data_IF_022407297877
#
_entry.id   IF_022407297877
#
_cell.length_a   1.000
_cell.length_b   1.000
_cell.length_c   1.000
_cell.angle_alpha   90.00
_cell.angle_beta   90.00
_cell.angle_gamma   90.00
#
_symmetry.space_group_name_H-M   'P 1'
#
loop_
_entity.id
_entity.type
_entity.pdbx_description
1 polymer ?
#
# COMPACT_ATOMS: atom_id res chain seq x y z
N UNK A 1 32.25 31.76 5.99
CA UNK A 1 32.20 30.72 6.69
C UNK A 1 31.11 30.21 5.94
N UNK A 2 30.98 28.94 5.17
CA UNK A 2 29.72 28.61 4.74
C UNK A 2 28.81 27.37 5.89
N UNK A 3 27.56 28.11 6.05
CA UNK A 3 26.84 27.25 6.52
C UNK A 3 26.66 25.60 6.41
N UNK A 4 26.57 24.60 7.36
CA UNK A 4 26.23 23.10 7.53
C UNK A 4 25.52 22.66 6.68
N UNK A 5 25.25 22.05 5.67
CA UNK A 5 24.09 21.68 4.84
C UNK A 5 22.85 21.03 5.80
N UNK A 6 21.95 21.15 5.83
CA UNK A 6 20.99 19.77 6.94
C UNK A 6 21.08 18.62 6.50
N UNK A 7 21.53 17.58 7.08
CA UNK A 7 21.46 16.15 7.03
C UNK A 7 20.10 15.15 6.46
N UNK A 8 20.08 14.66 5.14
CA UNK A 8 18.63 14.31 4.61
C UNK A 8 18.16 12.69 5.47
N UNK A 9 19.51 12.55 6.98
CA UNK A 9 18.44 11.44 7.78
C UNK A 9 17.75 11.87 9.02
N UNK A 10 17.81 13.31 9.02
CA UNK A 10 17.19 14.32 10.14
C UNK A 10 15.62 13.46 10.18
N UNK A 11 15.36 12.37 10.61
CA UNK A 11 13.66 12.13 11.03
C UNK A 11 13.24 12.47 11.76
N UNK A 12 13.24 13.92 12.05
CA UNK A 12 12.55 14.49 12.95
C UNK A 12 11.33 15.03 13.34
N UNK A 13 10.65 13.99 12.47
CA UNK A 13 9.16 14.19 12.30
C UNK A 13 8.73 13.23 13.89
N UNK A 14 7.98 14.12 14.90
CA UNK A 14 6.92 13.74 16.07
C UNK A 14 6.85 12.34 15.76
N UNK A 15 6.88 11.62 16.20
CA UNK A 15 6.09 10.60 16.58
C UNK A 15 4.58 10.60 16.76
N UNK A 16 3.52 10.48 15.83
CA UNK A 16 2.12 10.75 16.23
C UNK A 16 2.19 9.84 17.29
N UNK A 17 1.46 10.28 18.41
CA UNK A 17 1.04 10.01 19.45
C UNK A 17 0.25 8.40 19.26
N UNK A 18 0.62 7.11 19.55
CA UNK A 18 0.69 6.02 19.73
C UNK A 18 -0.89 6.26 20.36
N UNK A 19 -2.55 6.76 19.85
CA UNK A 19 -3.43 6.46 20.53
C UNK A 19 -3.57 5.06 20.70
N UNK A 20 -3.09 4.68 21.93
CA UNK A 20 -4.19 3.59 22.34
C UNK A 20 -4.31 2.32 21.49
N UNK A 21 -3.59 1.44 21.48
CA UNK A 21 -3.93 0.25 20.39
C UNK A 21 -5.19 -0.08 21.65
N UNK A 22 -6.49 0.35 20.87
CA UNK A 22 -8.03 -0.49 21.23
C UNK A 22 -7.23 -1.40 20.26
N UNK A 23 -7.97 -2.81 20.65
CA UNK A 23 -8.02 -4.07 20.15
C UNK A 23 -8.91 -4.40 19.36
N UNK A 24 -9.80 -3.32 18.69
CA UNK A 24 -10.52 -3.11 17.90
C UNK A 24 -10.05 -3.25 16.68
N UNK A 25 -10.04 -4.74 16.03
CA UNK A 25 -9.87 -5.66 14.81
C UNK A 25 -9.52 -4.41 13.74
N UNK A 26 -8.25 -3.72 13.86
CA UNK A 26 -8.45 -2.56 12.50
C UNK A 26 -7.73 -3.01 11.51
N UNK A 27 -8.94 -3.51 10.51
CA UNK A 27 -8.19 -4.39 9.34
C UNK A 27 -7.42 -3.06 8.59
N UNK A 28 -6.28 -3.53 7.93
CA UNK A 28 -5.71 -2.33 7.79
C UNK A 28 -6.34 -1.21 6.65
N UNK A 29 -6.24 -0.29 6.63
CA UNK A 29 -6.38 0.87 5.87
C UNK A 29 -6.19 0.62 4.31
N UNK A 30 -5.32 0.08 3.68
CA UNK A 30 -5.14 -0.56 2.86
C UNK A 30 -5.70 -1.88 2.08
N UNK A 31 -6.38 -3.01 2.93
CA UNK A 31 -6.98 -4.02 2.93
C UNK A 31 -8.00 -3.64 2.72
N UNK A 32 -8.72 -2.78 3.30
CA UNK A 32 -9.94 -2.25 3.38
C UNK A 32 -9.94 -1.47 1.96
N UNK A 33 -9.00 -1.11 1.05
CA UNK A 33 -9.79 -0.09 0.27
C UNK A 33 -9.25 -1.44 -1.27
N UNK A 34 -8.43 -2.41 -1.23
CA UNK A 34 -8.69 -3.65 -1.47
C UNK A 34 -9.78 -4.12 -1.52
N UNK A 35 -9.91 -4.44 -0.77
CA UNK A 35 -11.45 -4.97 -0.57
C UNK A 35 -12.49 -4.36 -1.30
N UNK A 36 -13.03 -3.08 -1.10
CA UNK A 36 -13.67 -2.29 -1.61
C UNK A 36 -13.59 -2.35 -3.10
N UNK A 37 -12.20 -2.43 -3.82
CA UNK A 37 -11.97 -1.92 -4.76
C UNK A 37 -12.60 -3.78 -6.02
N UNK A 38 -12.79 -4.58 -5.38
CA UNK A 38 -13.34 -5.95 -5.79
C UNK A 38 -11.50 -6.77 -6.86
N UNK A 39 -10.58 -5.75 -5.99
CA UNK A 39 -8.81 -6.53 -6.60
C UNK A 39 -8.31 -7.35 -5.32
N UNK A 40 -9.08 -7.95 -4.30
CA UNK A 40 -8.50 -8.64 -3.23
C UNK A 40 -7.56 -9.94 -3.76
N UNK A 41 -8.59 -10.65 -5.00
CA UNK A 41 -7.68 -11.60 -5.53
C UNK A 41 -6.28 -11.92 -6.15
N UNK A 42 -6.18 -10.56 -6.75
CA UNK A 42 -4.83 -10.11 -7.11
C UNK A 42 -3.83 -9.86 -5.92
N UNK A 43 -4.54 -9.10 -5.06
CA UNK A 43 -3.77 -8.55 -3.65
C UNK A 43 -2.98 -9.86 -3.43
N UNK A 44 -3.74 -10.49 -3.01
CA UNK A 44 -3.53 -11.59 -1.73
C UNK A 44 -2.33 -12.73 -3.05
N UNK A 45 -3.22 -12.87 -4.34
CA UNK A 45 -1.77 -13.97 -5.23
C UNK A 45 -0.10 -12.88 -5.12
N UNK A 46 -0.42 -11.61 -5.06
CA UNK A 46 1.09 -11.21 -5.16
C UNK A 46 1.61 -11.26 -3.56
N UNK A 47 0.59 -11.22 -2.63
CA UNK A 47 0.97 -11.57 -0.58
C UNK A 47 1.81 -12.40 -1.02
N UNK A 48 1.09 -13.79 -1.46
CA UNK A 48 1.74 -15.10 -1.67
C UNK A 48 3.13 -15.34 -2.52
N UNK A 49 2.91 -14.81 -3.79
CA UNK A 49 4.20 -14.81 -4.50
C UNK A 49 5.46 -14.55 -3.39
N UNK A 50 5.40 -12.95 -2.42
CA UNK A 50 6.11 -12.31 -1.86
C UNK A 50 6.43 -13.19 -0.53
N UNK A 51 5.58 -13.62 0.09
CA UNK A 51 5.63 -15.29 0.80
C UNK A 51 6.70 -16.24 0.65
N UNK A 52 6.50 -17.00 -0.61
CA UNK A 52 6.79 -17.83 -0.91
C UNK A 52 8.61 -17.91 -1.70
N UNK A 53 8.52 -16.13 -2.49
CA UNK A 53 10.02 -16.27 -3.46
C UNK A 53 10.21 -15.17 -2.30
N UNK A 54 10.20 -14.33 -1.71
CA UNK A 54 11.04 -12.97 -0.84
C UNK A 54 11.61 -12.05 -1.49
N UNK A 55 11.16 -12.64 -3.21
CA UNK A 55 11.68 -11.37 -4.23
C UNK A 55 11.22 -11.28 -5.11
N UNK A 56 10.37 -9.54 -4.40
CA UNK A 56 9.44 -8.94 -5.75
C UNK A 56 9.62 -8.90 -7.38
N UNK A 57 10.80 -9.02 -7.80
CA UNK A 57 11.14 -8.94 -8.76
C UNK A 57 10.94 -10.40 -9.34
N UNK A 58 10.84 -11.75 -8.97
CA UNK A 58 10.24 -13.15 -9.56
C UNK A 58 8.47 -12.55 -9.19
N UNK A 59 7.83 -11.56 -8.42
CA UNK A 59 6.39 -11.61 -8.57
C UNK A 59 6.39 -10.03 -9.58
N UNK A 60 6.96 -9.71 -10.52
CA UNK A 60 5.75 -9.23 -11.29
C UNK A 60 5.20 -9.51 -12.18
N UNK A 61 4.33 -10.02 -12.57
CA UNK A 61 3.19 -10.64 -13.21
C UNK A 61 2.36 -10.57 -11.98
N UNK A 62 2.04 -10.94 -11.00
CA UNK A 62 1.17 -10.28 -10.03
C UNK A 62 0.97 -9.27 -9.83
N UNK A 63 2.29 -8.76 -9.43
CA UNK A 63 2.59 -7.23 -9.35
C UNK A 63 1.65 -6.22 -10.98
N UNK A 64 1.74 -6.98 -12.05
CA UNK A 64 1.10 -5.89 -13.10
C UNK A 64 -0.69 -6.66 -12.92
N UNK A 65 -0.82 -7.81 -12.77
CA UNK A 65 -2.31 -8.02 -12.88
C UNK A 65 -3.01 -7.23 -11.44
N UNK A 66 -2.34 -7.17 -10.78
CA UNK A 66 -2.76 -6.35 -9.10
C UNK A 66 -3.03 -4.57 -10.00
N UNK A 67 -2.06 -4.01 -10.28
CA UNK A 67 -1.72 -3.06 -11.28
C UNK A 67 -3.11 -2.70 -12.26
N UNK A 68 -3.41 -3.76 -13.20
CA UNK A 68 -4.78 -3.27 -14.03
C UNK A 68 -5.87 -3.25 -12.94
N UNK A 69 -5.94 -4.43 -12.59
CA UNK A 69 -7.25 -4.29 -11.71
C UNK A 69 -7.82 -2.92 -10.58
N UNK A 70 -6.31 -2.37 -10.50
CA UNK A 70 -6.61 -0.96 -9.45
C UNK A 70 -6.95 0.06 -10.52
N UNK A 71 -6.38 0.15 -11.49
CA UNK A 71 -6.27 1.17 -12.32
C UNK A 71 -8.31 1.13 -13.23
N UNK A 72 -8.38 -0.17 -13.34
CA UNK A 72 -9.68 -0.54 -13.48
C UNK A 72 -10.63 -0.09 -12.62
N UNK A 73 -10.36 -0.58 -11.76
CA UNK A 73 -11.36 0.24 -10.11
C UNK A 73 -11.22 1.38 -10.13
N UNK A 74 -10.16 2.08 -10.29
CA UNK A 74 -10.21 3.68 -10.16
C UNK A 74 -11.15 4.40 -11.34
N UNK A 75 -10.99 3.74 -12.67
CA UNK A 75 -11.39 4.21 -13.73
C UNK A 75 -13.21 4.30 -13.51
N UNK A 76 -13.45 3.29 -12.98
CA UNK A 76 -15.13 3.02 -12.94
C UNK A 76 -15.44 4.17 -12.21
N UNK A 77 -14.63 4.10 -10.56
CA UNK A 77 -15.26 5.01 -9.52
C UNK A 77 -15.14 6.50 -9.79
N UNK A 78 -14.37 6.76 -10.84
CA UNK A 78 -13.94 8.01 -11.48
C UNK A 78 -15.71 8.59 -12.83
N UNK A 79 -15.71 7.10 -13.21
CA UNK A 79 -17.22 7.26 -14.02
C UNK A 79 -18.18 7.65 -13.40
N UNK A 80 -18.47 6.49 -12.30
CA UNK A 80 -19.40 6.50 -11.55
C UNK A 80 -19.53 8.33 -10.59
N UNK A 81 -18.51 9.28 -11.04
CA UNK A 81 -18.72 10.27 -10.16
C UNK A 81 -18.86 11.12 -10.69
N UNK A 82 -19.26 11.32 -11.99
CA UNK A 82 -19.08 11.88 -13.16
C UNK A 82 -20.46 12.71 -13.49
#
# INVERSE_FOLDING_TARGET
>A
MAAPMPNPHDRTRKPKPEAEHEEEEEEDPIDKLVNASGCADQHFALLDCMAEKQDWRKCQEETKKFRLCMAEAQKKKQQEKR
#
